data_IF_674954472143
#
_entry.id   IF_674954472143
#
_cell.length_a   1.000
_cell.length_b   1.000
_cell.length_c   1.000
_cell.angle_alpha   90.00
_cell.angle_beta   90.00
_cell.angle_gamma   90.00
#
_symmetry.space_group_name_H-M   'P 1'
#
loop_
_entity.id
_entity.type
_entity.pdbx_description
1 polymer ?
#
# COMPACT_ATOMS: atom_id res chain seq x y z
N UNK A 1 -18.52 34.12 20.84
CA UNK A 1 -18.97 34.55 19.82
C UNK A 1 -20.03 34.20 19.70
N UNK A 2 -21.29 34.95 19.49
CA UNK A 2 -22.27 34.34 19.49
C UNK A 2 -23.07 34.26 17.76
N UNK A 3 -23.40 33.11 17.69
CA UNK A 3 -24.02 32.84 16.54
C UNK A 3 -25.29 33.73 16.15
N UNK A 4 -25.08 34.54 14.68
CA UNK A 4 -26.02 35.18 13.81
C UNK A 4 -27.48 34.37 13.52
N UNK A 5 -28.39 35.19 13.92
CA UNK A 5 -29.86 35.03 14.10
C UNK A 5 -30.36 33.89 12.38
N UNK A 6 -31.20 33.03 12.57
CA UNK A 6 -31.43 32.40 11.51
C UNK A 6 -32.47 33.27 10.41
N UNK A 7 -31.93 32.92 8.90
CA UNK A 7 -32.70 34.02 7.91
C UNK A 7 -34.90 33.96 8.47
N UNK A 8 -35.08 35.10 7.94
CA UNK A 8 -36.65 35.34 8.01
C UNK A 8 -37.44 34.18 6.74
N UNK A 9 -38.35 33.08 7.20
CA UNK A 9 -39.02 32.34 6.52
C UNK A 9 -38.37 30.96 6.80
N UNK A 10 -37.53 30.72 7.35
CA UNK A 10 -37.40 29.27 7.74
C UNK A 10 -38.56 28.61 8.95
N UNK A 11 -39.31 27.74 8.89
CA UNK A 11 -40.30 27.03 9.28
C UNK A 11 -39.31 25.63 9.58
N UNK A 12 -39.16 25.44 10.69
CA UNK A 12 -38.58 23.80 11.35
C UNK A 12 -40.06 22.86 10.94
N UNK A 13 -39.37 21.57 10.44
CA UNK A 13 -40.53 20.61 10.40
C UNK A 13 -40.67 20.06 11.73
N UNK A 14 -42.01 20.15 12.84
CA UNK A 14 -42.21 19.88 13.97
C UNK A 14 -42.90 18.21 13.63
N UNK A 15 -41.92 17.48 14.56
CA UNK A 15 -42.71 16.24 14.96
C UNK A 15 -41.93 14.95 14.99
N UNK A 16 -41.49 14.85 16.34
CA UNK A 16 -40.86 13.61 17.37
C UNK A 16 -41.09 12.59 16.09
N UNK A 17 -39.99 11.32 16.05
CA UNK A 17 -39.92 10.57 17.41
C UNK A 17 -38.36 10.14 17.32
N UNK A 18 -37.11 10.23 18.05
CA UNK A 18 -36.28 9.74 18.09
C UNK A 18 -36.07 9.00 19.63
N UNK A 19 -35.90 7.83 19.69
CA UNK A 19 -35.62 6.76 20.59
C UNK A 19 -34.91 7.03 21.79
N UNK A 20 -35.06 7.48 23.13
CA UNK A 20 -34.40 7.95 24.02
C UNK A 20 -33.16 7.36 24.18
N UNK A 21 -31.98 7.65 24.40
CA UNK A 21 -30.58 6.86 24.66
C UNK A 21 -30.43 5.92 25.70
N UNK A 22 -30.07 4.56 25.85
CA UNK A 22 -29.92 4.02 26.75
C UNK A 22 -29.45 4.39 27.71
N UNK A 23 -29.58 3.60 28.79
CA UNK A 23 -28.71 4.28 30.57
C UNK A 23 -27.38 4.17 30.40
N UNK A 24 -27.24 4.48 31.20
CA UNK A 24 -25.48 4.44 31.35
C UNK A 24 -25.52 3.22 32.25
N UNK A 25 -24.53 2.46 31.80
CA UNK A 25 -24.01 0.84 32.94
C UNK A 25 -23.59 1.36 34.07
N UNK A 26 -24.01 1.17 35.16
CA UNK A 26 -23.91 1.19 36.12
C UNK A 26 -23.15 -0.01 36.72
N UNK A 27 -22.20 0.35 37.62
CA UNK A 27 -21.12 -1.07 38.26
C UNK A 27 -21.67 -1.79 38.88
N UNK A 28 -21.32 -3.10 39.29
CA UNK A 28 -21.42 -4.36 39.35
C UNK A 28 -21.74 -4.80 40.76
N UNK A 29 -22.22 -5.49 40.91
CA UNK A 29 -22.95 -6.64 41.92
C UNK A 29 -23.06 -7.53 41.81
N UNK A 30 -23.44 -9.10 43.07
CA UNK A 30 -23.25 -10.07 42.73
C UNK A 30 -23.85 -10.86 42.77
N UNK A 31 -24.04 -12.13 41.70
CA UNK A 31 -25.04 -12.99 41.57
C UNK A 31 -25.56 -13.83 42.91
N UNK A 32 -26.91 -14.39 42.57
CA UNK A 32 -27.41 -15.68 43.24
C UNK A 32 -27.31 -16.91 42.53
N UNK A 33 -27.00 -17.89 43.71
CA UNK A 33 -26.84 -19.25 43.73
C UNK A 33 -28.10 -19.81 42.44
N UNK A 34 -27.86 -21.52 42.31
CA UNK A 34 -28.75 -21.74 41.80
C UNK A 34 -29.76 -23.25 42.81
N UNK A 35 -30.33 -23.94 42.18
CA UNK A 35 -30.90 -24.78 42.73
C UNK A 35 -30.25 -26.48 41.97
N UNK A 36 -30.05 -27.47 42.71
CA UNK A 36 -30.43 -28.57 42.38
C UNK A 36 -30.30 -29.82 41.61
N UNK A 37 -29.65 -30.69 41.40
CA UNK A 37 -29.88 -31.92 41.39
C UNK A 37 -30.55 -33.20 41.37
N UNK A 38 -31.11 -34.05 40.96
CA UNK A 38 -31.81 -35.60 41.25
C UNK A 38 -31.27 -36.38 40.73
N UNK A 39 -30.26 -37.50 41.01
CA UNK A 39 -29.50 -38.38 40.65
C UNK A 39 -30.68 -40.32 40.00
N UNK A 40 -29.96 -40.61 40.00
CA UNK A 40 -30.02 -42.38 39.53
C UNK A 40 -30.39 -42.89 38.25
N UNK A 41 -29.87 -44.21 37.94
CA UNK A 41 -29.18 -45.23 38.70
C UNK A 41 -28.52 -46.06 37.61
N UNK A 42 -27.05 -47.22 37.50
CA UNK A 42 -26.79 -48.16 37.25
C UNK A 42 -26.51 -48.65 35.43
N UNK A 43 -25.43 -48.40 34.81
CA UNK A 43 -24.59 -49.90 34.90
C UNK A 43 -24.81 -50.21 33.40
N UNK A 44 -23.78 -51.40 33.19
CA UNK A 44 -22.11 -51.42 33.06
C UNK A 44 -21.20 -51.44 31.58
N UNK A 45 -20.48 -51.40 31.50
CA UNK A 45 -19.65 -51.92 30.64
C UNK A 45 -19.19 -51.64 29.34
N UNK A 46 -17.98 -51.57 28.41
CA UNK A 46 -17.68 -51.64 26.97
C UNK A 46 -16.20 -51.00 26.78
N UNK A 47 -15.45 -51.99 26.70
CA UNK A 47 -13.74 -51.73 25.76
C UNK A 47 -14.02 -50.39 24.76
N UNK A 48 -12.78 -50.01 24.25
CA UNK A 48 -12.71 -49.25 23.28
C UNK A 48 -12.27 -50.60 22.22
N UNK A 49 -11.20 -49.91 21.21
CA UNK A 49 -10.87 -48.55 20.63
C UNK A 49 -11.40 -48.05 19.13
N UNK A 50 -10.61 -47.43 18.70
CA UNK A 50 -10.82 -47.07 17.02
C UNK A 50 -10.45 -45.55 16.53
N UNK A 51 -8.99 -45.35 16.35
CA UNK A 51 -8.63 -44.12 16.03
C UNK A 51 -8.55 -44.50 14.13
N UNK A 52 -8.55 -43.48 13.69
CA UNK A 52 -8.90 -43.16 11.87
C UNK A 52 -6.74 -43.58 11.87
N UNK A 53 -6.55 -43.99 10.69
CA UNK A 53 -5.23 -44.72 9.90
C UNK A 53 -4.88 -43.77 9.18
N UNK A 54 -3.47 -43.13 9.29
CA UNK A 54 -2.83 -42.44 8.48
C UNK A 54 -2.31 -43.15 7.34
N UNK A 55 -2.38 -41.85 5.98
CA UNK A 55 -2.13 -42.27 4.58
C UNK A 55 -0.54 -42.32 4.97
N UNK A 56 -0.20 -43.05 3.62
CA UNK A 56 1.17 -43.75 3.05
C UNK A 56 2.30 -43.49 2.66
N UNK A 57 3.54 -43.65 3.50
CA UNK A 57 5.06 -43.20 2.73
C UNK A 57 5.39 -43.66 1.76
N UNK A 58 5.92 -42.80 1.14
CA UNK A 58 6.61 -42.80 -0.56
C UNK A 58 8.24 -42.55 -0.52
N UNK A 59 9.06 -43.37 -0.85
CA UNK A 59 10.40 -43.32 -0.64
C UNK A 59 11.38 -42.16 -1.55
N UNK A 60 12.25 -41.43 -0.91
CA UNK A 60 14.00 -41.29 -1.91
C UNK A 60 13.96 -39.70 -0.68
N UNK A 61 15.14 -39.97 -0.51
CA UNK A 61 16.49 -39.90 -0.40
C UNK A 61 16.71 -38.73 -0.39
N UNK A 62 18.30 -38.11 0.76
CA UNK A 62 18.72 -36.98 0.68
C UNK A 62 19.83 -36.62 0.09
N UNK A 63 19.73 -36.04 -0.90
CA UNK A 63 20.47 -35.23 -2.33
C UNK A 63 21.40 -34.39 -0.94
N UNK A 64 22.67 -34.65 -0.91
CA UNK A 64 23.74 -33.89 -0.49
C UNK A 64 24.35 -32.81 -1.67
N UNK A 65 25.03 -31.15 -1.09
CA UNK A 65 25.16 -30.03 -2.18
C UNK A 65 26.37 -30.63 -2.36
N UNK A 66 26.87 -30.57 -3.67
CA UNK A 66 28.18 -30.58 -4.61
C UNK A 66 28.97 -29.53 -3.68
N UNK A 67 30.07 -30.02 -3.21
CA UNK A 67 31.76 -29.54 -2.47
C UNK A 67 31.93 -28.07 -2.96
N UNK A 68 32.36 -26.91 -2.91
CA UNK A 68 33.34 -26.26 -3.44
C UNK A 68 34.43 -26.12 -3.65
N UNK A 69 34.80 -26.05 -5.31
CA UNK A 69 36.21 -26.12 -5.56
C UNK A 69 36.75 -24.83 -5.46
N UNK A 70 38.10 -24.91 -4.42
CA UNK A 70 38.98 -23.80 -4.22
C UNK A 70 39.80 -23.64 -5.70
N UNK A 71 40.27 -22.55 -6.14
CA UNK A 71 41.09 -22.17 -6.81
C UNK A 71 42.94 -22.76 -7.28
N UNK A 72 43.24 -23.20 -8.07
CA UNK A 72 44.35 -23.63 -8.17
C UNK A 72 45.55 -22.70 -7.73
N UNK A 73 46.47 -23.44 -7.34
CA UNK A 73 48.03 -22.72 -7.12
C UNK A 73 49.00 -22.66 -8.12
N UNK A 74 49.19 -21.51 -8.72
CA UNK A 74 50.47 -21.29 -9.45
C UNK A 74 50.81 -21.38 -10.89
N UNK A 75 51.07 -20.27 -11.31
CA UNK A 75 51.48 -19.82 -12.55
C UNK A 75 52.74 -18.31 -12.29
N UNK A 76 53.44 -18.35 -13.29
CA UNK A 76 54.94 -18.13 -13.14
C UNK A 76 55.39 -16.71 -12.90
N UNK A 77 56.80 -16.85 -12.34
CA UNK A 77 57.80 -15.83 -11.82
C UNK A 77 58.14 -15.52 -12.98
N UNK A 78 58.14 -14.02 -13.65
CA UNK A 78 58.97 -13.24 -14.50
C UNK A 78 59.65 -12.01 -13.87
N UNK A 79 60.84 -11.96 -14.75
CA UNK A 79 62.08 -11.53 -14.22
C UNK A 79 61.86 -9.53 -14.53
N UNK A 80 62.70 -8.61 -13.56
CA UNK A 80 64.02 -7.95 -13.82
C UNK A 80 63.30 -6.59 -14.01
N UNK A 81 63.54 -5.98 -12.48
CA UNK A 81 64.83 -4.84 -12.35
C UNK A 81 63.73 -3.59 -12.85
N UNK A 82 64.52 -2.17 -12.25
CA UNK A 82 65.49 -1.94 -11.48
C UNK A 82 65.08 -1.01 -10.22
N UNK A 83 66.08 -0.33 -9.03
CA UNK A 83 65.60 0.45 -8.45
C UNK A 83 66.42 1.96 -8.09
N UNK A 84 65.32 2.66 -8.25
CA UNK A 84 65.73 4.29 -7.26
C UNK A 84 66.58 4.03 -6.05
N UNK A 85 67.81 4.29 -6.23
CA UNK A 85 69.11 5.06 -5.12
C UNK A 85 68.52 5.67 -3.75
N UNK A 86 69.15 5.14 -3.24
CA UNK A 86 69.82 5.69 -2.16
C UNK A 86 70.77 6.75 -2.08
N UNK A 87 70.73 7.89 -1.97
CA UNK A 87 71.31 8.95 -1.28
C UNK A 87 70.59 10.29 -0.37
N UNK A 88 71.27 10.05 0.49
CA UNK A 88 72.35 10.61 1.30
C UNK A 88 72.41 11.46 1.87
N UNK A 89 72.59 11.71 3.54
CA UNK A 89 72.46 12.63 4.44
C UNK A 89 73.40 13.50 4.48
N UNK A 90 72.75 14.98 4.95
CA UNK A 90 73.22 16.67 5.32
C UNK A 90 72.18 17.57 5.73
N UNK A 91 72.61 17.58 7.32
CA UNK A 91 72.15 18.77 7.90
C UNK A 91 72.47 19.82 7.97
N UNK A 92 71.78 21.16 7.48
CA UNK A 92 71.80 22.27 8.23
C UNK A 92 73.03 23.05 8.09
N UNK A 93 71.72 24.10 7.57
CA UNK A 93 71.92 25.44 7.69
C UNK A 93 73.01 26.35 7.12
N UNK A 94 72.86 27.70 6.50
CA UNK A 94 72.63 28.87 6.85
C UNK A 94 71.55 29.71 6.14
N UNK A 95 70.61 30.30 6.05
CA UNK A 95 70.49 31.92 6.48
C UNK A 95 70.93 32.58 5.14
N UNK A 96 69.72 33.02 4.27
CA UNK A 96 68.98 34.33 4.76
C UNK A 96 67.75 34.37 3.80
N UNK A 97 66.28 34.92 4.35
CA UNK A 97 64.78 34.69 4.02
C UNK A 97 63.72 33.46 3.80
N UNK A 98 64.22 33.07 4.92
CA UNK A 98 63.42 31.71 4.98
C UNK A 98 62.29 32.35 6.75
N UNK A 99 62.36 33.44 6.98
CA UNK A 99 61.36 33.58 8.02
C UNK A 99 60.21 33.73 7.53
N UNK A 100 59.95 34.58 7.13
CA UNK A 100 58.60 35.20 6.53
C UNK A 100 57.86 34.27 5.31
N UNK A 101 58.37 32.95 4.98
CA UNK A 101 57.88 31.52 4.12
C UNK A 101 57.40 30.61 5.25
N UNK A 102 58.11 30.55 6.67
CA UNK A 102 57.80 29.58 7.24
C UNK A 102 56.76 29.83 8.06
N UNK A 103 56.57 31.48 8.76
CA UNK A 103 55.36 32.09 9.43
C UNK A 103 54.33 31.85 8.13
N UNK A 104 54.37 32.19 6.88
CA UNK A 104 53.32 31.90 6.20
C UNK A 104 52.83 30.72 5.85
N UNK A 105 53.84 29.72 5.73
CA UNK A 105 52.90 28.45 5.62
C UNK A 105 52.22 27.75 6.93
N UNK A 106 53.13 28.48 8.39
CA UNK A 106 52.59 27.92 9.24
C UNK A 106 51.12 28.71 9.77
N UNK A 107 51.42 29.91 9.04
CA UNK A 107 49.87 30.56 8.88
C UNK A 107 49.29 30.46 7.84
N UNK A 108 49.42 29.70 6.89
CA UNK A 108 48.74 29.06 5.71
C UNK A 108 48.23 27.34 6.35
N UNK A 109 48.92 27.13 7.27
CA UNK A 109 48.66 25.34 7.89
C UNK A 109 47.39 26.05 9.35
N UNK A 110 48.18 26.88 9.87
CA UNK A 110 46.82 27.44 10.89
C UNK A 110 45.39 27.75 10.29
N UNK A 111 45.93 28.86 9.22
CA UNK A 111 44.31 29.20 8.64
C UNK A 111 43.66 27.82 7.91
N UNK A 112 44.78 27.50 7.10
CA UNK A 112 44.02 26.11 6.69
C UNK A 112 43.08 24.90 7.80
N UNK A 113 43.64 24.54 8.91
CA UNK A 113 43.38 24.04 9.98
C UNK A 113 41.90 24.57 10.90
N UNK A 114 42.00 26.43 10.56
CA UNK A 114 41.47 26.97 11.30
C UNK A 114 39.93 27.49 10.82
N UNK A 115 40.28 26.82 9.34
CA UNK A 115 39.01 27.38 8.28
C UNK A 115 38.38 25.85 7.95
N UNK A 116 39.44 25.11 7.67
CA UNK A 116 38.75 23.47 7.55
C UNK A 116 37.96 23.06 8.78
N UNK A 117 37.77 23.54 9.70
CA UNK A 117 37.20 23.19 11.05
C UNK A 117 36.00 23.92 11.84
N UNK A 118 35.68 24.36 10.95
CA UNK A 118 34.67 25.53 11.67
C UNK A 118 33.16 25.46 11.33
N UNK A 119 32.39 23.73 10.24
CA UNK A 119 31.63 23.18 10.07
C UNK A 119 31.09 22.03 10.93
N UNK A 120 29.91 21.80 10.91
CA UNK A 120 28.91 20.40 11.56
C UNK A 120 29.95 19.09 11.41
N UNK A 121 30.42 17.95 11.95
CA UNK A 121 30.74 16.92 11.70
C UNK A 121 29.54 15.90 10.82
N UNK A 122 30.36 15.60 10.10
CA UNK A 122 29.26 14.82 9.58
C UNK A 122 28.44 13.62 10.14
N UNK A 123 28.78 13.44 11.36
CA UNK A 123 27.19 13.10 12.67
C UNK A 123 26.69 13.87 12.89
N UNK A 124 26.82 15.14 12.61
CA UNK A 124 26.06 16.24 13.71
C UNK A 124 25.30 16.92 12.10
N UNK A 125 25.64 16.64 10.64
CA UNK A 125 25.07 16.88 9.74
C UNK A 125 23.76 16.13 9.13
N UNK A 126 23.71 14.42 9.91
CA UNK A 126 22.86 13.64 9.44
C UNK A 126 21.89 14.13 10.67
N UNK A 127 22.31 14.30 11.93
CA UNK A 127 21.49 14.48 12.91
C UNK A 127 20.85 15.65 12.45
N UNK A 128 21.20 16.95 11.97
CA UNK A 128 20.25 17.94 11.29
C UNK A 128 19.27 17.19 10.54
N UNK A 129 19.54 16.96 9.40
CA UNK A 129 19.02 15.87 8.65
C UNK A 129 18.03 14.99 8.64
N UNK A 130 18.04 14.21 10.20
CA UNK A 130 17.30 13.33 10.84
C UNK A 130 15.84 14.48 11.31
N UNK A 131 16.32 15.89 12.23
CA UNK A 131 15.54 16.43 12.72
C UNK A 131 14.81 16.87 11.47
N UNK A 132 15.39 17.71 10.71
CA UNK A 132 14.36 18.60 9.57
C UNK A 132 13.40 17.09 9.39
N UNK A 133 14.25 16.10 8.96
CA UNK A 133 12.95 15.23 7.79
C UNK A 133 12.11 14.59 9.34
N UNK A 134 12.26 14.44 10.39
CA UNK A 134 11.10 14.27 11.18
C UNK A 134 10.26 15.03 11.73
N UNK A 135 10.34 16.16 11.50
CA UNK A 135 9.16 17.32 11.09
C UNK A 135 8.90 17.73 10.06
N UNK A 136 8.85 16.85 9.25
CA UNK A 136 8.29 17.40 7.93
C UNK A 136 6.86 16.70 8.05
N UNK A 137 6.04 17.24 7.30
CA UNK A 137 4.51 16.82 7.57
C UNK A 137 3.94 15.45 6.18
N UNK A 138 4.94 16.04 5.48
CA UNK A 138 5.01 15.12 4.36
C UNK A 138 6.30 15.32 3.46
N UNK A 139 6.38 13.88 2.64
CA UNK A 139 8.10 13.89 1.94
C UNK A 139 7.29 13.85 0.45
N UNK A 140 7.72 14.15 -0.50
CA UNK A 140 7.66 13.90 -2.10
C UNK A 140 9.10 13.07 -2.13
N UNK A 141 8.47 11.46 -2.74
CA UNK A 141 9.63 11.05 -3.61
C UNK A 141 9.32 10.69 -4.97
N UNK A 142 10.58 10.83 -5.41
CA UNK A 142 10.48 10.84 -7.23
C UNK A 142 11.74 10.08 -7.39
N UNK A 143 10.87 8.61 -8.31
CA UNK A 143 11.95 7.88 -8.98
C UNK A 143 11.45 6.54 -8.70
N UNK A 144 12.32 5.27 -8.47
CA UNK A 144 11.86 4.18 -8.44
C UNK A 144 11.46 3.47 -7.01
N UNK A 145 10.69 3.14 -6.67
CA UNK A 145 9.89 2.22 -5.74
C UNK A 145 9.42 1.02 -6.05
N UNK A 146 9.44 0.05 -5.27
CA UNK A 146 9.20 -1.74 -5.05
C UNK A 146 9.34 -2.45 -4.50
N UNK A 147 8.57 -3.56 -4.26
CA UNK A 147 9.18 -4.69 -3.51
C UNK A 147 8.73 -5.78 -5.17
N UNK A 148 7.64 -5.94 -5.54
CA UNK A 148 7.48 -7.14 -6.14
C UNK A 148 6.61 -6.75 -7.55
N UNK A 149 6.58 -5.22 -7.62
CA UNK A 149 6.17 -4.87 -8.55
C UNK A 149 7.28 -3.41 -8.67
N UNK A 150 7.21 -2.94 -9.72
CA UNK A 150 8.35 -1.18 -9.68
C UNK A 150 7.33 -0.40 -10.14
N UNK A 151 7.24 0.37 -9.07
CA UNK A 151 6.79 2.23 -9.33
C UNK A 151 7.90 3.08 -9.79
N UNK A 152 7.32 3.77 -11.10
CA UNK A 152 8.54 4.62 -11.56
C UNK A 152 7.49 6.13 -11.59
N UNK A 153 8.31 7.32 -10.81
CA UNK A 153 7.22 8.10 -10.61
C UNK A 153 7.25 9.20 -9.47
N UNK A 154 6.78 10.20 -9.21
CA UNK A 154 6.27 11.05 -7.79
C UNK A 154 5.38 10.59 -6.84
N UNK A 155 5.65 10.03 -5.69
CA UNK A 155 4.68 9.83 -4.49
C UNK A 155 5.14 10.75 -3.60
N UNK A 156 3.68 11.27 -2.84
CA UNK A 156 3.69 12.21 -2.16
C UNK A 156 3.45 11.21 -0.98
N UNK A 157 3.95 11.04 0.66
CA UNK A 157 3.95 10.58 1.39
C UNK A 157 3.62 11.30 2.86
N UNK A 158 2.68 10.73 3.27
CA UNK A 158 2.57 11.58 4.61
C UNK A 158 3.15 11.36 5.76
N UNK A 159 3.15 11.65 7.43
CA UNK A 159 3.62 11.53 8.54
C UNK A 159 2.74 10.29 8.86
N UNK A 160 1.73 10.20 8.55
CA UNK A 160 0.84 8.70 9.25
C UNK A 160 1.28 7.71 7.92
N UNK A 161 2.14 8.27 6.71
CA UNK A 161 2.67 7.21 6.12
C UNK A 161 1.54 6.64 4.58
N UNK A 162 0.59 7.54 4.74
CA UNK A 162 -0.57 7.39 3.67
C UNK A 162 0.22 7.82 2.04
N UNK A 163 -0.24 7.42 1.37
CA UNK A 163 0.92 7.96 -0.29
C UNK A 163 0.13 8.20 -1.38
N UNK A 164 0.32 8.85 -1.98
CA UNK A 164 -0.33 9.91 -3.19
C UNK A 164 0.52 9.69 -4.28
N UNK A 165 0.32 9.78 -5.73
CA UNK A 165 0.70 10.03 -6.68
C UNK A 165 0.70 9.48 -8.25
N UNK A 166 1.03 10.07 -9.19
CA UNK A 166 1.03 9.36 -10.31
C UNK A 166 2.34 8.80 -10.69
N UNK A 167 2.04 7.52 -10.91
CA UNK A 167 3.33 6.43 -11.28
C UNK A 167 3.32 5.97 -12.33
N UNK A 168 4.09 4.94 -13.42
CA UNK A 168 4.01 4.41 -13.95
C UNK A 168 4.41 3.05 -13.07
N UNK A 169 3.16 2.44 -13.36
CA UNK A 169 3.77 0.58 -12.39
C UNK A 169 3.19 -0.12 -13.56
N UNK A 170 4.00 -0.81 -13.57
CA UNK A 170 4.35 -2.53 -14.67
C UNK A 170 4.47 -1.91 -15.98
N UNK A 171 4.58 -0.35 -16.59
CA UNK A 171 4.48 -0.13 -17.85
C UNK A 171 2.98 0.80 -17.92
N UNK A 172 2.12 0.77 -17.64
CA UNK A 172 0.75 1.37 -17.27
C UNK A 172 1.25 2.77 -16.31
N UNK A 173 0.24 3.49 -16.95
CA UNK A 173 0.17 5.46 -15.99
C UNK A 173 -0.93 5.04 -15.21
N UNK A 174 -0.58 5.29 -14.00
CA UNK A 174 -1.46 5.15 -13.01
C UNK A 174 -1.86 6.21 -12.00
N UNK A 175 -2.45 6.43 -11.43
CA UNK A 175 -2.67 7.19 -9.72
C UNK A 175 -2.90 6.71 -8.61
N UNK A 176 -1.77 6.15 -8.27
CA UNK A 176 -2.11 5.44 -6.67
C UNK A 176 -2.32 6.16 -5.45
N UNK A 177 -3.20 5.26 -4.46
CA UNK A 177 -3.07 6.16 -3.43
C UNK A 177 -2.96 4.64 -2.86
N UNK A 178 -2.24 4.48 -1.13
CA UNK A 178 -2.19 3.58 -0.17
C UNK A 178 -2.54 4.41 1.16
N UNK A 179 -3.64 4.02 1.76
CA UNK A 179 -3.93 4.85 2.85
C UNK A 179 -4.73 3.45 3.74
N UNK A 180 -4.50 3.88 5.23
CA UNK A 180 -4.95 2.54 6.33
C UNK A 180 -4.76 1.13 5.61
N UNK A 181 -3.56 1.01 5.04
CA UNK A 181 -3.39 -1.10 4.71
C UNK A 181 -4.63 -1.13 3.52
N UNK A 182 -5.12 -0.21 2.45
CA UNK A 182 -5.64 -0.49 1.59
C UNK A 182 -4.84 0.28 -0.03
N UNK A 183 -5.07 -0.18 -0.45
CA UNK A 183 -4.52 -0.32 -2.25
C UNK A 183 -5.68 0.50 -3.07
N UNK A 184 -5.69 1.73 -3.77
CA UNK A 184 -6.21 1.93 -4.43
C UNK A 184 -5.34 2.59 -5.83
N UNK A 185 -5.84 2.54 -7.24
CA UNK A 185 -5.37 2.71 -8.25
C UNK A 185 -6.60 3.74 -9.08
N UNK A 186 -5.87 4.76 -9.92
CA UNK A 186 -6.43 4.77 -11.06
C UNK A 186 -6.16 5.28 -11.91
N UNK A 187 -7.05 4.16 -12.83
CA UNK A 187 -6.67 3.81 -14.44
C UNK A 187 -7.83 3.73 -15.32
N UNK A 188 -7.36 3.19 -16.46
CA UNK A 188 -8.02 3.91 -17.71
C UNK A 188 -9.39 2.09 -17.63
N UNK A 189 -10.09 2.48 -18.64
CA UNK A 189 -10.72 0.31 -19.11
C UNK A 189 -10.02 -0.27 -19.35
N UNK A 190 -8.41 -0.02 -20.19
CA UNK A 190 -7.92 -0.68 -20.86
C UNK A 190 -6.53 -1.56 -19.74
N UNK A 191 -6.36 -0.83 -18.57
CA UNK A 191 -5.89 -1.33 -17.37
C UNK A 191 -6.82 -2.53 -16.37
N UNK A 192 -7.76 -1.75 -16.41
CA UNK A 192 -8.91 -2.64 -15.49
C UNK A 192 -9.18 -4.02 -16.44
N UNK A 193 -9.40 -3.86 -17.65
CA UNK A 193 -10.10 -4.88 -18.11
C UNK A 193 -8.34 -6.40 -18.38
N UNK A 194 -7.34 -6.04 -17.78
CA UNK A 194 -6.11 -6.69 -17.84
C UNK A 194 -6.34 -6.89 -16.29
N UNK A 195 -6.47 -6.32 -15.45
CA UNK A 195 -6.21 -6.52 -14.02
C UNK A 195 -7.52 -7.64 -13.63
N UNK A 196 -8.98 -7.01 -14.08
CA UNK A 196 -9.53 -8.28 -13.97
C UNK A 196 -9.97 -9.52 -14.72
N UNK A 197 -8.95 -9.81 -15.62
CA UNK A 197 -8.80 -10.78 -16.30
C UNK A 197 -10.11 -11.25 -16.95
N UNK A 198 -10.94 -10.20 -17.53
CA UNK A 198 -12.21 -10.16 -17.90
C UNK A 198 -12.02 -10.03 -19.57
N UNK A 199 -12.52 -11.60 -20.39
CA UNK A 199 -12.66 -11.67 -21.71
C UNK A 199 -14.06 -10.83 -22.26
N UNK A 200 -14.88 -10.57 -21.40
CA UNK A 200 -16.14 -9.74 -21.29
C UNK A 200 -15.91 -8.17 -20.69
N UNK A 201 -16.84 -7.38 -21.42
CA UNK A 201 -16.60 -5.82 -20.94
C UNK A 201 -17.35 -6.34 -19.42
N UNK A 202 -16.96 -5.56 -18.12
CA UNK A 202 -17.85 -5.66 -16.44
C UNK A 202 -18.18 -4.33 -16.86
N UNK A 203 -19.54 -4.28 -16.74
CA UNK A 203 -20.92 -4.08 -16.91
C UNK A 203 -20.76 -2.41 -16.30
N UNK A 204 -19.98 -2.48 -15.21
CA UNK A 204 -19.65 -0.99 -14.14
C UNK A 204 -18.24 -0.55 -14.82
N UNK A 205 -17.13 -1.01 -15.20
CA UNK A 205 -16.20 0.01 -16.45
C UNK A 205 -17.17 1.15 -17.40
N UNK A 206 -16.62 2.15 -17.48
CA UNK A 206 -16.71 3.25 -17.99
C UNK A 206 -15.66 3.39 -18.61
N UNK A 207 -15.55 4.55 -19.83
CA UNK A 207 -14.57 4.47 -21.16
C UNK A 207 -13.16 5.51 -20.25
N UNK A 208 -14.01 6.42 -19.13
CA UNK A 208 -13.28 6.88 -18.48
C UNK A 208 -12.01 6.41 -17.24
N UNK A 209 -10.92 7.17 -16.59
CA UNK A 209 -10.49 6.89 -15.46
C UNK A 209 -11.18 6.66 -13.88
N UNK A 210 -11.44 5.47 -13.80
CA UNK A 210 -11.89 5.12 -12.24
C UNK A 210 -10.91 4.60 -11.12
N UNK A 211 -10.86 4.81 -10.13
CA UNK A 211 -10.71 4.19 -8.65
C UNK A 211 -11.44 2.55 -8.71
N UNK A 212 -9.85 2.17 -8.46
CA UNK A 212 -10.28 0.56 -7.80
C UNK A 212 -9.53 0.07 -7.23
N UNK A 213 -9.94 -0.85 -6.04
CA UNK A 213 -9.21 -1.18 -5.12
C UNK A 213 -8.15 -2.75 -5.67
N UNK A 214 -6.65 -2.64 -4.89
CA UNK A 214 -6.08 -3.98 -5.43
C UNK A 214 -5.56 -4.61 -3.98
N UNK A 215 -5.08 -5.78 -4.48
CA UNK A 215 -4.74 -6.10 -3.26
C UNK A 215 -3.60 -5.59 -2.29
N UNK A 216 -3.62 -5.28 -0.79
CA UNK A 216 -2.52 -4.39 -0.66
C UNK A 216 -1.06 -5.20 -0.96
N UNK A 217 -1.16 -6.59 -1.24
CA UNK A 217 0.43 -7.66 -1.04
C UNK A 217 0.71 -7.27 -2.77
N UNK A 218 0.00 -6.69 -3.35
CA UNK A 218 0.68 -6.33 -5.20
C UNK A 218 1.45 -5.52 -5.10
N UNK A 219 1.90 -4.25 -4.16
CA UNK A 219 2.93 -3.31 -3.93
C UNK A 219 3.96 -3.88 -3.30
N UNK A 220 3.64 -4.51 -2.17
CA UNK A 220 4.52 -4.86 -1.28
C UNK A 220 5.36 -4.10 -0.63
N UNK A 221 5.24 -2.98 -0.67
CA UNK A 221 5.67 -1.60 -0.07
C UNK A 221 4.88 -0.93 0.92
N UNK A 222 5.51 -1.41 2.38
CA UNK A 222 4.66 0.10 3.31
C UNK A 222 5.26 0.85 3.42
N UNK A 223 4.77 2.02 2.85
CA UNK A 223 5.22 3.51 3.00
C UNK A 223 5.15 4.14 4.15
N UNK A 224 4.68 3.44 5.35
CA UNK A 224 4.42 3.89 6.79
C UNK A 224 5.93 3.21 7.77
N UNK A 225 5.82 2.19 7.24
CA UNK A 225 7.43 1.68 8.20
C UNK A 225 8.59 2.08 7.05
N UNK A 226 8.38 2.44 6.10
CA UNK A 226 10.08 1.95 5.09
C UNK A 226 10.02 3.59 4.61
N UNK A 227 9.01 4.51 4.15
CA UNK A 227 9.60 5.58 3.37
C UNK A 227 8.54 7.22 3.54
N UNK A 228 8.11 6.84 5.01
CA UNK A 228 7.69 8.30 5.95
C UNK A 228 8.54 8.56 6.06
N UNK A 229 8.21 10.26 6.27
CA UNK A 229 9.14 10.96 7.14
C UNK A 229 9.76 10.49 8.32
N UNK A 230 9.23 9.96 9.16
CA UNK A 230 9.80 9.22 10.71
C UNK A 230 10.61 8.17 10.12
N UNK A 231 10.12 7.41 9.32
CA UNK A 231 10.90 6.26 8.43
C UNK A 231 12.08 6.51 8.20
N UNK A 232 12.44 8.00 7.10
CA UNK A 232 13.44 8.57 6.48
C UNK A 232 14.42 8.74 7.54
N UNK A 233 14.15 9.49 8.51
CA UNK A 233 14.58 9.93 9.60
C UNK A 233 15.51 9.30 10.89
N UNK A 234 14.98 7.84 10.85
CA UNK A 234 15.21 6.72 12.02
C UNK A 234 15.94 6.20 10.42
N UNK A 235 16.42 6.55 9.66
CA UNK A 235 17.71 5.55 8.55
C UNK A 235 18.86 6.76 8.66
N UNK A 236 18.15 7.94 8.83
CA UNK A 236 19.40 8.96 8.81
C UNK A 236 19.90 8.98 10.26
N UNK A 237 19.20 8.60 11.63
CA UNK A 237 20.18 7.87 12.80
C UNK A 237 20.57 6.88 12.55
N UNK A 238 20.31 6.22 11.96
CA UNK A 238 20.88 4.48 12.09
C UNK A 238 22.30 4.84 11.50
N UNK A 239 22.01 5.76 10.37
CA UNK A 239 23.69 5.94 9.52
C UNK A 239 24.72 6.63 10.39
N UNK A 240 24.35 7.65 10.86
CA UNK A 240 25.39 8.01 12.20
C UNK A 240 25.96 6.80 13.23
N UNK A 241 25.28 5.74 13.40
CA UNK A 241 25.72 4.57 14.21
C UNK A 241 26.61 4.14 13.20
N UNK A 242 26.52 4.00 12.49
CA UNK A 242 27.25 2.99 10.96
C UNK A 242 28.68 3.95 11.04
N UNK A 243 30.27 3.21 11.53
CA UNK A 243 31.21 3.61 11.14
C UNK A 243 31.36 4.10 9.81
N UNK A 244 30.91 4.55 9.19
CA UNK A 244 30.74 4.51 7.65
C UNK A 244 31.50 5.88 7.15
N UNK A 245 32.47 6.47 7.00
CA UNK A 245 33.15 7.68 6.56
C UNK A 245 32.48 7.88 4.81
N UNK A 246 31.51 9.32 5.02
CA UNK A 246 31.00 9.77 3.90
C UNK A 246 31.60 9.52 2.76
N UNK A 247 31.61 10.01 1.58
CA UNK A 247 32.40 10.34 0.27
C UNK A 247 31.60 11.78 -0.29
N UNK A 248 32.41 12.68 -0.15
CA UNK A 248 31.72 14.15 -0.75
C UNK A 248 31.68 13.81 -2.42
N UNK A 249 30.22 14.56 -2.60
CA UNK A 249 29.92 14.08 -4.04
C UNK A 249 29.13 15.30 -4.29
N UNK A 250 28.21 15.25 -5.50
CA UNK A 250 27.08 16.15 -6.05
C UNK A 250 26.54 15.24 -6.29
N UNK A 251 24.86 16.00 -5.47
CA UNK A 251 23.61 15.16 -6.48
C UNK A 251 22.82 16.40 -6.86
N UNK A 252 21.90 16.41 -8.16
CA UNK A 252 21.55 17.59 -8.82
C UNK A 252 21.94 18.84 -8.63
N UNK A 253 23.16 18.85 -8.55
CA UNK A 253 23.94 20.34 -8.62
C UNK A 253 24.08 20.85 -7.31
N UNK A 254 23.57 19.99 -6.17
CA UNK A 254 24.15 20.99 -5.16
C UNK A 254 25.41 19.76 -4.20
N UNK A 255 25.97 20.74 -3.70
CA UNK A 255 27.33 19.51 -2.47
C UNK A 255 26.58 18.60 -1.96
N UNK A 256 27.32 17.28 -1.60
CA UNK A 256 26.27 16.37 -0.83
C UNK A 256 27.60 15.23 -0.41
N UNK A 257 27.15 14.88 0.79
CA UNK A 257 27.77 13.55 1.76
C UNK A 257 26.76 12.53 1.79
N UNK A 258 27.57 11.44 1.05
CA UNK A 258 27.11 9.91 0.35
C UNK A 258 27.38 8.98 1.56
N UNK A 259 26.77 8.73 1.95
CA UNK A 259 26.94 7.16 3.13
C UNK A 259 26.67 6.20 2.70
N UNK A 260 27.02 5.16 2.60
CA UNK A 260 26.89 3.74 2.11
C UNK A 260 27.21 2.61 3.02
N UNK A 261 26.36 1.91 3.25
CA UNK A 261 26.43 0.49 4.15
C UNK A 261 25.42 -0.15 3.09
N UNK A 262 26.01 -1.86 2.94
CA UNK A 262 25.44 -3.13 2.74
C UNK A 262 24.32 -2.46 2.34
N UNK A 263 23.18 -2.20 2.84
CA UNK A 263 21.59 -2.30 2.83
C UNK A 263 21.14 -0.88 1.80
N UNK A 264 21.77 0.26 2.15
CA UNK A 264 21.19 1.27 1.78
C UNK A 264 22.48 2.22 1.50
N UNK A 265 22.25 3.41 0.44
CA UNK A 265 22.93 4.45 0.34
C UNK A 265 21.74 5.68 0.69
N UNK A 266 22.46 6.82 1.52
CA UNK A 266 21.81 8.20 2.02
C UNK A 266 22.41 9.33 1.25
N UNK A 267 22.00 10.20 0.65
CA UNK A 267 22.81 11.76 0.22
C UNK A 267 22.27 12.44 1.04
N UNK A 268 23.00 13.46 1.54
CA UNK A 268 22.45 14.64 2.51
C UNK A 268 23.59 15.63 1.60
N UNK A 269 22.96 16.74 2.19
CA UNK A 269 23.45 18.34 1.62
C UNK A 269 24.91 18.22 2.59
N UNK A 270 25.79 19.15 2.02
CA UNK A 270 27.29 19.10 2.72
C UNK A 270 27.12 20.68 3.39
N UNK A 271 26.06 20.79 3.87
CA UNK A 271 25.75 22.31 4.54
C UNK A 271 25.24 22.06 6.44
N UNK A 272 25.34 23.21 7.21
CA UNK A 272 25.25 22.88 8.40
C UNK A 272 23.73 22.78 9.02
N UNK A 273 22.99 22.78 8.29
CA UNK A 273 21.48 22.44 8.53
C UNK A 273 21.29 21.97 7.45
N UNK A 274 21.69 20.61 7.23
CA UNK A 274 21.57 19.46 6.64
C UNK A 274 20.68 19.08 5.92
N UNK A 275 20.22 18.23 4.48
CA UNK A 275 18.82 18.02 4.57
C UNK A 275 19.08 16.70 3.42
N UNK A 276 17.96 15.69 3.75
CA UNK A 276 18.08 14.21 2.59
C UNK A 276 17.59 15.03 1.16
N UNK A 277 18.72 14.53 0.49
CA UNK A 277 18.46 14.93 -1.03
C UNK A 277 18.14 13.69 -1.75
N UNK A 278 18.55 12.28 -1.68
CA UNK A 278 18.10 10.76 -1.88
C UNK A 278 18.46 9.80 -1.12
N UNK A 279 17.93 8.56 -1.35
CA UNK A 279 17.68 7.41 -0.41
C UNK A 279 17.65 6.57 -1.58
N UNK A 280 19.00 5.22 -1.46
CA UNK A 280 18.76 3.89 -2.20
C UNK A 280 18.81 2.89 -1.42
N UNK A 281 17.60 1.68 -1.58
CA UNK A 281 17.99 0.97 -1.06
C UNK A 281 17.49 -0.32 -1.51
N UNK A 282 18.38 -1.85 -1.17
CA UNK A 282 18.33 -3.06 -2.00
C UNK A 282 17.05 -3.72 -1.52
N UNK A 283 16.20 -3.58 -0.63
CA UNK A 283 15.55 -4.25 0.15
C UNK A 283 14.38 -3.73 1.18
N UNK A 284 13.00 -3.02 0.21
CA UNK A 284 12.60 -3.12 -1.21
C UNK A 284 13.76 -2.25 -1.49
N UNK A 285 13.47 -2.51 -2.94
CA UNK A 285 14.22 -1.59 -3.69
C UNK A 285 13.99 -0.59 -4.12
N UNK A 286 14.56 0.63 -3.75
CA UNK A 286 13.97 2.44 -3.66
C UNK A 286 15.31 2.73 -4.42
N UNK A 287 14.89 3.63 -4.84
CA UNK A 287 15.57 4.98 -5.60
C UNK A 287 15.25 6.29 -5.70
N UNK A 288 14.76 6.70 -4.85
CA UNK A 288 14.31 8.46 -5.14
C UNK A 288 15.11 9.51 -4.60
N UNK A 289 14.59 10.78 -4.82
CA UNK A 289 14.96 11.90 -4.63
C UNK A 289 13.90 12.72 -3.81
N UNK A 290 14.63 12.79 -2.43
CA UNK A 290 13.57 13.27 -1.16
C UNK A 290 13.62 14.41 -1.11
N UNK A 291 12.25 15.21 -1.24
CA UNK A 291 12.27 16.46 -0.95
C UNK A 291 11.45 16.59 0.40
N UNK A 292 11.15 16.72 1.40
CA UNK A 292 10.76 17.18 2.45
C UNK A 292 9.57 18.36 2.25
N UNK A 293 8.57 18.26 3.16
CA UNK A 293 7.73 19.89 2.47
C UNK A 293 7.12 19.79 4.39
N UNK A 294 7.50 21.18 4.35
CA UNK A 294 6.94 21.91 5.68
C UNK A 294 5.53 22.87 5.52
N UNK A 295 5.07 22.80 6.37
CA UNK A 295 3.60 23.60 6.75
C UNK A 295 2.95 23.53 5.59
N UNK A 296 3.08 24.79 4.81
CA UNK A 296 2.22 25.29 3.88
C UNK A 296 2.28 24.62 2.63
N UNK A 297 3.57 23.84 2.10
CA UNK A 297 3.86 22.42 1.03
C UNK A 297 3.15 21.68 1.22
N UNK A 298 3.05 21.23 2.77
CA UNK A 298 2.49 19.90 2.76
C UNK A 298 0.80 20.18 2.98
N UNK A 299 0.28 21.38 2.91
CA UNK A 299 -1.57 21.71 3.13
C UNK A 299 -2.04 21.23 1.81
N UNK A 300 -1.26 21.77 0.58
CA UNK A 300 -1.47 21.37 -0.65
C UNK A 300 -1.51 19.77 -1.12
N UNK A 301 -0.53 19.06 -0.67
CA UNK A 301 -0.13 17.71 -0.63
C UNK A 301 -1.77 16.92 0.11
N UNK A 302 -1.85 17.47 1.09
CA UNK A 302 -2.76 16.77 2.22
C UNK A 302 -4.22 17.08 1.71
N UNK A 303 -4.68 18.02 1.09
CA UNK A 303 -5.60 18.43 -0.16
C UNK A 303 -5.75 17.82 -1.06
N UNK A 304 -4.99 17.20 -1.91
CA UNK A 304 -4.78 16.90 -3.21
C UNK A 304 -4.91 15.41 -2.18
N UNK A 305 -4.77 14.94 -1.48
CA UNK A 305 -4.87 13.41 -1.02
C UNK A 305 -6.55 13.30 -0.32
N UNK A 306 -6.59 14.54 0.15
CA UNK A 306 -8.24 14.35 0.69
C UNK A 306 -9.18 14.26 -0.41
N UNK A 307 -8.71 15.16 -1.51
CA UNK A 307 -9.71 14.96 -2.79
C UNK A 307 -9.49 13.09 -3.55
N UNK A 308 -8.60 12.76 -3.22
CA UNK A 308 -8.07 11.46 -4.19
C UNK A 308 -8.78 10.72 -3.12
N UNK A 309 -9.16 10.48 -1.74
CA UNK A 309 -9.97 9.70 -0.54
C UNK A 309 -11.70 9.70 -1.31
N UNK A 310 -11.69 11.48 -1.37
CA UNK A 310 -12.86 11.81 -1.30
C UNK A 310 -13.87 10.84 -2.94
N UNK A 311 -12.94 10.70 -4.05
CA UNK A 311 -13.56 10.13 -5.03
C UNK A 311 -13.45 8.62 -5.29
N UNK A 312 -12.90 8.03 -4.07
CA UNK A 312 -12.92 6.64 -3.76
C UNK A 312 -14.72 6.36 -3.12
N UNK A 313 -15.41 7.07 -2.85
CA UNK A 313 -17.05 6.26 -3.18
C UNK A 313 -17.09 5.67 -4.16
N UNK A 314 -16.63 5.80 -5.01
CA UNK A 314 -17.35 5.46 -7.05
C UNK A 314 -16.40 4.06 -6.91
N UNK A 315 -15.17 4.13 -6.12
CA UNK A 315 -14.56 2.93 -6.34
C UNK A 315 -15.14 1.22 -6.76
N UNK A 316 -14.39 0.67 -6.87
CA UNK A 316 -14.49 -0.60 -7.03
C UNK A 316 -13.66 -1.60 -6.79
N UNK A 317 -14.04 -3.00 -5.99
CA UNK A 317 -12.92 -3.76 -5.80
C UNK A 317 -12.16 -4.68 -6.66
N UNK A 318 -10.92 -4.65 -7.31
CA UNK A 318 -10.72 -5.32 -8.74
C UNK A 318 -10.61 -6.46 -8.46
N UNK A 319 -9.67 -7.09 -6.68
CA UNK A 319 -9.10 -8.10 -6.38
C UNK A 319 -10.10 -8.88 -6.02
N UNK A 320 -11.43 -8.64 -5.47
CA UNK A 320 -12.74 -9.38 -5.39
C UNK A 320 -13.25 -9.99 -6.20
N UNK A 321 -13.57 -11.55 -5.88
CA UNK A 321 -14.17 -12.18 -6.59
C UNK A 321 -15.33 -13.06 -6.23
N UNK A 322 -16.43 -12.08 -6.06
CA UNK A 322 -17.57 -12.95 -5.66
C UNK A 322 -18.06 -14.03 -6.62
N UNK A 323 -18.73 -15.19 -6.35
CA UNK A 323 -19.36 -16.26 -7.59
C UNK A 323 -20.60 -16.77 -7.01
N UNK A 324 -20.89 -17.33 -7.74
CA UNK A 324 -22.55 -18.32 -7.62
C UNK A 324 -22.58 -19.31 -6.41
N UNK A 325 -23.36 -19.44 -5.65
CA UNK A 325 -23.19 -20.80 -4.84
C UNK A 325 -24.58 -21.14 -5.46
N UNK A 326 -25.87 -20.74 -5.71
CA UNK A 326 -26.91 -21.55 -6.36
C UNK A 326 -27.62 -20.74 -7.07
N UNK A 327 -28.29 -21.63 -7.72
CA UNK A 327 -29.43 -21.01 -8.78
C UNK A 327 -30.74 -21.06 -8.59
N UNK A 328 -31.70 -20.21 -7.98
CA UNK A 328 -33.26 -20.30 -8.02
C UNK A 328 -33.71 -20.74 -9.20
N UNK A 329 -34.45 -21.88 -8.80
CA UNK A 329 -35.22 -22.62 -9.91
C UNK A 329 -36.76 -21.81 -10.01
N UNK A 330 -37.19 -21.28 -11.18
CA UNK A 330 -38.32 -21.31 -11.78
C UNK A 330 -37.69 -19.28 -11.68
N UNK A 331 -39.36 -18.51 -11.33
CA UNK A 331 -39.12 -17.39 -11.36
C UNK A 331 -39.36 -16.35 -12.71
N UNK A 332 -39.42 -17.12 -13.83
CA UNK A 332 -39.79 -17.08 -15.70
C UNK A 332 -40.68 -17.66 -15.99
N UNK A 333 -41.88 -17.55 -15.53
CA UNK A 333 -42.81 -18.57 -16.24
C UNK A 333 -43.81 -17.66 -17.13
N UNK A 334 -43.30 -16.44 -17.47
CA UNK A 334 -44.21 -15.23 -17.49
C UNK A 334 -43.82 -14.43 -19.00
N UNK A 335 -44.76 -13.79 -19.64
CA UNK A 335 -43.82 -12.84 -20.64
C UNK A 335 -43.56 -11.29 -20.21
N UNK A 336 -44.39 -10.74 -19.37
CA UNK A 336 -44.33 -9.67 -18.29
C UNK A 336 -42.61 -9.72 -17.91
N UNK A 337 -42.27 -10.79 -17.40
CA UNK A 337 -41.06 -10.60 -17.14
C UNK A 337 -40.15 -11.91 -16.76
N UNK A 338 -39.07 -11.86 -15.86
CA UNK A 338 -37.93 -13.17 -15.28
C UNK A 338 -37.32 -12.94 -13.91
N UNK A 339 -38.15 -13.46 -13.18
CA UNK A 339 -37.23 -13.43 -12.18
C UNK A 339 -36.59 -14.13 -11.92
N UNK A 340 -35.03 -13.50 -11.66
CA UNK A 340 -33.85 -13.96 -11.43
C UNK A 340 -33.01 -14.01 -10.13
N UNK A 341 -33.12 -15.26 -9.27
CA UNK A 341 -32.25 -15.29 -8.06
C UNK A 341 -31.37 -16.53 -7.76
N UNK A 342 -30.21 -15.78 -7.32
CA UNK A 342 -28.95 -16.47 -7.17
C UNK A 342 -28.33 -16.20 -5.98
N UNK A 343 -27.60 -17.41 -5.18
CA UNK A 343 -27.30 -16.90 -3.60
C UNK A 343 -25.99 -16.75 -3.95
N UNK A 344 -25.20 -15.80 -3.47
CA UNK A 344 -23.88 -15.47 -3.81
C UNK A 344 -22.79 -15.55 -3.15
N UNK A 345 -21.92 -16.29 -2.97
CA UNK A 345 -20.92 -16.12 -2.28
C UNK A 345 -20.14 -14.85 -2.18
N UNK A 346 -19.41 -14.53 -0.37
CA UNK A 346 -18.75 -13.55 -0.68
C UNK A 346 -17.73 -13.50 -0.89
N UNK A 347 -17.05 -12.27 -1.80
CA UNK A 347 -14.98 -12.65 -2.08
C UNK A 347 -14.51 -13.50 -0.39
N UNK A 348 -13.55 -13.91 -1.16
CA UNK A 348 -12.17 -14.18 0.08
C UNK A 348 -11.47 -12.81 0.42
N UNK A 349 -11.16 -12.65 1.39
CA UNK A 349 -9.98 -12.11 2.15
C UNK A 349 -10.52 -10.77 1.87
N UNK A 350 -12.11 -10.53 2.00
CA UNK A 350 -12.75 -9.16 1.98
C UNK A 350 -13.48 -8.61 3.30
N UNK A 351 -12.72 -7.88 3.63
CA UNK A 351 -13.06 -7.18 5.42
C UNK A 351 -14.47 -7.30 5.26
N UNK A 352 -15.51 -7.96 6.10
CA UNK A 352 -17.18 -7.58 6.48
C UNK A 352 -17.15 -6.29 6.94
N UNK A 353 -18.21 -5.60 6.14
CA UNK A 353 -19.68 -5.63 5.25
C UNK A 353 -18.69 -5.55 4.30
N UNK A 354 -19.20 -6.34 3.56
CA UNK A 354 -18.87 -6.37 1.23
C UNK A 354 -20.02 -5.55 0.85
N UNK A 355 -20.61 -4.84 0.34
CA UNK A 355 -21.40 -4.15 -0.90
C UNK A 355 -20.84 -5.06 -2.29
N UNK A 356 -21.92 -5.33 -3.14
CA UNK A 356 -22.14 -5.79 -4.17
C UNK A 356 -22.99 -5.73 -5.30
N UNK A 357 -23.17 -4.85 -6.07
CA UNK A 357 -24.08 -4.81 -7.56
C UNK A 357 -23.56 -6.18 -8.08
N UNK A 358 -25.04 -6.83 -7.76
CA UNK A 358 -24.93 -8.03 -8.95
C UNK A 358 -25.67 -7.72 -10.16
N UNK A 359 -25.82 -8.11 -11.09
CA UNK A 359 -25.73 -7.98 -12.29
C UNK A 359 -26.10 -9.46 -12.93
N UNK A 360 -28.26 -9.32 -12.92
CA UNK A 360 -28.40 -10.37 -13.98
C UNK A 360 -28.17 -10.28 -15.67
N UNK A 361 -28.24 -11.46 -16.62
CA UNK A 361 -28.43 -11.36 -17.84
C UNK A 361 -28.59 -12.28 -18.14
N UNK A 362 -29.98 -11.92 -19.28
CA UNK A 362 -30.26 -13.76 -19.80
C UNK A 362 -30.26 -13.58 -21.56
N UNK A 363 -29.96 -14.90 -21.96
CA UNK A 363 -29.61 -15.14 -23.40
C UNK A 363 -30.35 -16.28 -23.55
N UNK A 364 -30.83 -16.31 -24.73
CA UNK A 364 -32.13 -17.23 -25.43
C UNK A 364 -31.01 -18.35 -25.99
N UNK A 365 -31.73 -19.58 -25.84
CA UNK A 365 -30.80 -20.95 -26.91
C UNK A 365 -29.79 -21.16 -26.12
N UNK A 366 -28.44 -20.59 -25.61
CA UNK A 366 -27.03 -20.78 -25.80
C UNK A 366 -26.58 -19.55 -24.78
N UNK A 367 -25.53 -19.82 -24.20
CA UNK A 367 -24.71 -19.22 -22.90
C UNK A 367 -24.52 -18.12 -23.74
N UNK A 368 -24.39 -17.72 -24.96
CA UNK A 368 -24.00 -16.63 -25.92
C UNK A 368 -25.04 -16.30 -27.10
N UNK A 369 -25.96 -16.36 -26.69
CA UNK A 369 -27.18 -16.80 -27.92
C UNK A 369 -28.02 -15.08 -27.52
N UNK A 370 -29.02 -15.04 -27.87
CA UNK A 370 -29.66 -13.96 -28.30
C UNK A 370 -30.22 -13.30 -26.77
N UNK A 371 -29.58 -11.43 -26.76
CA UNK A 371 -29.34 -10.79 -25.10
C UNK A 371 -31.40 -10.64 -24.80
N UNK A 372 -31.53 -11.35 -24.11
CA UNK A 372 -33.10 -11.11 -23.53
C UNK A 372 -33.41 -10.28 -22.28
N UNK A 373 -32.25 -9.35 -21.99
CA UNK A 373 -31.94 -7.81 -21.26
C UNK A 373 -31.40 -8.33 -20.01
N UNK A 374 -31.28 -7.43 -19.13
CA UNK A 374 -30.54 -7.35 -17.79
C UNK A 374 -31.76 -7.01 -16.87
N UNK A 375 -30.82 -6.90 -15.47
CA UNK A 375 -31.35 -6.31 -14.19
C UNK A 375 -30.09 -6.59 -13.13
N UNK A 376 -30.07 -5.17 -12.35
CA UNK A 376 -28.82 -5.32 -11.33
C UNK A 376 -29.79 -5.09 -9.88
N UNK A 377 -29.33 -5.95 -9.52
CA UNK A 377 -29.61 -5.69 -7.52
C UNK A 377 -28.23 -5.21 -6.74
N UNK A 378 -28.56 -4.81 -5.67
CA UNK A 378 -27.49 -4.54 -4.74
C UNK A 378 -27.73 -5.45 -3.26
N UNK A 379 -26.42 -5.98 -2.58
CA UNK A 379 -26.99 -6.71 -1.67
C UNK A 379 -25.39 -6.70 -0.81
N UNK A 380 -25.29 -6.52 0.61
CA UNK A 380 -24.73 -6.34 1.49
C UNK A 380 -24.59 -7.26 2.37
N UNK A 381 -23.12 -8.10 2.09
CA UNK A 381 -23.06 -9.09 3.16
C UNK A 381 -22.11 -8.65 3.96
N UNK A 382 -22.49 -9.27 5.79
CA UNK A 382 -22.10 -9.07 7.31
C UNK A 382 -21.78 -10.14 7.40
N UNK A 383 -21.39 -11.50 6.41
CA UNK A 383 -20.80 -12.46 7.09
C UNK A 383 -20.10 -13.50 6.02
N UNK A 384 -19.24 -14.08 6.03
CA UNK A 384 -19.02 -15.17 5.35
C UNK A 384 -19.97 -16.29 4.37
N UNK A 385 -21.70 -15.97 5.25
CA UNK A 385 -22.53 -16.92 4.43
C UNK A 385 -23.57 -16.28 3.37
N UNK A 386 -23.15 -17.35 2.17
CA UNK A 386 -23.91 -17.04 1.06
C UNK A 386 -25.37 -16.20 1.28
N UNK A 387 -25.31 -15.13 0.66
CA UNK A 387 -26.73 -14.54 0.55
C UNK A 387 -27.27 -14.75 -0.98
N UNK A 388 -28.97 -14.53 -0.99
CA UNK A 388 -29.86 -14.48 -2.13
C UNK A 388 -29.64 -13.04 -2.30
N UNK A 389 -29.00 -12.37 -4.13
CA UNK A 389 -29.38 -11.47 -4.50
C UNK A 389 -30.90 -11.80 -5.59
N UNK A 390 -31.72 -11.00 -6.00
CA UNK A 390 -32.98 -10.89 -6.78
C UNK A 390 -33.22 -9.54 -7.65
N UNK A 391 -33.15 -9.75 -8.81
CA UNK A 391 -34.06 -8.91 -9.73
C UNK A 391 -34.96 -9.34 -10.50
N UNK A 392 -35.85 -8.21 -11.62
CA UNK A 392 -36.87 -8.72 -12.53
C UNK A 392 -36.27 -8.22 -13.33
N UNK A 393 -36.20 -9.25 -14.39
CA UNK A 393 -35.70 -8.63 -15.92
C UNK A 393 -37.07 -8.54 -16.69
N UNK A 394 -37.58 -6.95 -17.11
CA UNK A 394 -38.48 -6.91 -18.07
C UNK A 394 -38.26 -6.27 -19.45
N UNK A 395 -37.45 -6.83 -19.99
CA UNK A 395 -37.30 -5.91 -21.73
C UNK A 395 -38.09 -6.34 -22.40
N UNK A 396 -38.49 -6.03 -23.34
CA UNK A 396 -39.34 -5.75 -24.83
C UNK A 396 -38.75 -7.40 -25.39
N UNK A 397 -37.56 -7.39 -25.38
CA UNK A 397 -36.72 -8.54 -25.73
C UNK A 397 -37.35 -9.77 -25.16
N UNK A 398 -37.02 -9.94 -23.41
CA UNK A 398 -37.84 -10.74 -22.84
C UNK A 398 -39.04 -11.55 -23.60
N UNK A 399 -40.20 -9.94 -23.28
CA UNK A 399 -41.02 -10.60 -23.25
C UNK A 399 -41.55 -11.27 -24.67
N UNK A 400 -41.28 -10.40 -26.05
CA UNK A 400 -40.97 -11.14 -26.97
C UNK A 400 -40.59 -12.82 -27.72
N UNK A 401 -39.67 -12.37 -27.22
CA UNK A 401 -39.27 -13.93 -27.17
C UNK A 401 -39.62 -14.88 -26.13
N UNK A 402 -40.78 -14.63 -25.24
CA UNK A 402 -41.67 -15.31 -24.01
C UNK A 402 -42.96 -15.32 -24.76
N UNK A 403 -43.12 -14.75 -24.89
CA UNK A 403 -44.71 -14.51 -25.94
C UNK A 403 -44.47 -15.37 -27.54
N UNK A 404 -43.60 -15.49 -28.36
CA UNK A 404 -43.27 -16.07 -29.72
C UNK A 404 -42.88 -17.77 -29.87
N UNK A 405 -41.95 -17.95 -28.90
CA UNK A 405 -40.91 -19.25 -28.63
C UNK A 405 -40.70 -19.69 -27.36
N UNK A 406 -40.89 -18.79 -26.85
CA UNK A 406 -40.60 -19.66 -25.04
C UNK A 406 -38.69 -20.20 -25.64
N UNK A 407 -38.60 -21.18 -24.49
CA UNK A 407 -38.04 -22.31 -24.51
C UNK A 407 -36.75 -22.07 -23.45
N UNK A 408 -35.34 -22.65 -23.57
CA UNK A 408 -34.01 -22.56 -23.07
C UNK A 408 -33.67 -21.33 -22.95
N UNK A 409 -33.20 -20.73 -21.64
CA UNK A 409 -32.79 -19.54 -21.49
C UNK A 409 -31.42 -20.09 -20.37
N UNK A 410 -30.36 -19.28 -20.57
CA UNK A 410 -29.32 -19.33 -19.74
C UNK A 410 -29.32 -17.79 -18.28
N UNK A 411 -29.27 -18.14 -17.57
CA UNK A 411 -28.72 -16.72 -16.55
C UNK A 411 -27.39 -16.88 -16.22
N UNK A 412 -26.63 -15.86 -16.21
CA UNK A 412 -25.65 -15.05 -16.26
C UNK A 412 -25.30 -13.94 -14.54
N UNK A 413 -24.31 -14.13 -14.29
CA UNK A 413 -24.13 -13.16 -13.34
C UNK A 413 -22.88 -12.07 -13.27
N UNK A 414 -22.85 -11.05 -13.08
CA UNK A 414 -21.55 -10.30 -12.72
C UNK A 414 -21.71 -9.15 -12.03
N UNK A 415 -20.71 -8.97 -11.33
CA UNK A 415 -20.48 -8.17 -10.45
C UNK A 415 -19.51 -6.69 -10.03
N UNK A 416 -19.90 -6.11 -9.46
CA UNK A 416 -19.15 -5.32 -9.18
C UNK A 416 -19.12 -5.09 -7.66
N UNK A 417 -18.15 -5.38 -6.88
CA UNK A 417 -17.76 -5.15 -5.46
C UNK A 417 -17.21 -3.79 -5.26
N UNK A 418 -18.16 -2.90 -4.50
CA UNK A 418 -17.49 -1.59 -3.78
C UNK A 418 -16.05 -1.68 -3.59
N UNK A 419 -15.32 -0.60 -4.13
CA UNK A 419 -14.11 -0.64 -3.59
C UNK A 419 -13.47 0.00 -2.06
N UNK A 420 -14.14 1.03 -1.71
CA UNK A 420 -14.67 2.27 -0.69
C UNK A 420 -15.93 2.33 -0.34
N UNK A 421 -16.14 2.19 1.31
CA UNK A 421 -17.51 2.05 1.82
C UNK A 421 -17.19 3.92 2.49
N UNK A 422 -18.75 4.35 2.04
CA UNK A 422 -18.65 6.26 2.86
C UNK A 422 -17.87 6.17 4.51
N UNK A 423 -18.34 5.53 5.67
CA UNK A 423 -17.61 5.21 6.39
C UNK A 423 -15.97 4.93 6.79
N UNK A 424 -15.33 3.99 5.26
CA UNK A 424 -14.11 4.37 5.43
C UNK A 424 -13.69 5.22 4.61
N UNK A 425 -13.79 6.04 3.62
CA UNK A 425 -13.90 7.26 3.09
C UNK A 425 -13.69 8.55 4.31
N UNK A 426 -14.58 8.40 5.08
CA UNK A 426 -14.62 9.24 6.08
C UNK A 426 -13.53 8.89 7.25
N UNK A 427 -12.98 7.72 7.52
CA UNK A 427 -12.57 7.02 8.50
C UNK A 427 -10.82 7.65 7.84
N UNK A 428 -10.60 7.39 6.68
CA UNK A 428 -9.20 8.19 5.75
C UNK A 428 -9.53 9.45 5.54
N UNK A 429 -9.91 10.00 5.08
CA UNK A 429 -9.96 11.48 5.56
C UNK A 429 -9.86 12.16 7.24
N UNK A 430 -10.72 11.47 7.85
CA UNK A 430 -10.63 12.09 9.58
C UNK A 430 -9.18 11.58 9.91
N UNK A 431 -8.35 10.60 9.32
CA UNK A 431 -6.98 9.93 9.88
C UNK A 431 -6.03 10.66 8.87
N UNK A 432 -6.22 11.05 8.23
CA UNK A 432 -5.19 12.26 7.22
C UNK A 432 -5.57 13.88 8.00
N UNK A 433 -6.62 13.78 8.41
CA UNK A 433 -6.73 15.43 9.01
C UNK A 433 -5.91 15.87 10.51
N UNK A 434 -6.01 14.37 11.16
CA UNK A 434 -5.44 14.24 12.73
C UNK A 434 -3.34 14.33 12.77
N UNK A 435 -3.36 14.36 11.02
CA UNK A 435 -1.60 14.70 10.89
C UNK A 435 -1.05 15.69 10.86
#
# INVERSE_FOLDING_TARGET
MSNPPPPPGWDPPGGASWPPPPPPAGPGGPGPGGPGTPGGPGAPGGVGPGGPPPPPGGYGGPGTPPPFFPPPPGGPLGPGMPPPKRGGGGAVIAAILGGAVVVLVLIGVVVYVLTAGSGKSPEEKLTAAAVSMDSARAVTLKGTMGGTGTLNGEVNVTKGGRAAGDVTWNGDSVTLLSADGKLFVKADSAYWKKELSSNDDPFFLTSGQQWGRLSPDELNLDFKAQLSPAALAGKLRAARTSSVKPIKTTWQGKKALKFSTFSSTLYITDEDDAELLRYEATTPRVRVDVTPKSSSDASSVLSNMRTSIGELKDSFNGSAQPRVAEWKRGGCNGDSGCTVEAKIRPPYDVETPVTIDVRFRLTAGTLTGRDLGNCTTRITMTSSTPQWASCRVTSSSWTSWAKATGGTFYKHASYKVIGATSEEVSSMQSGLDSE
#
